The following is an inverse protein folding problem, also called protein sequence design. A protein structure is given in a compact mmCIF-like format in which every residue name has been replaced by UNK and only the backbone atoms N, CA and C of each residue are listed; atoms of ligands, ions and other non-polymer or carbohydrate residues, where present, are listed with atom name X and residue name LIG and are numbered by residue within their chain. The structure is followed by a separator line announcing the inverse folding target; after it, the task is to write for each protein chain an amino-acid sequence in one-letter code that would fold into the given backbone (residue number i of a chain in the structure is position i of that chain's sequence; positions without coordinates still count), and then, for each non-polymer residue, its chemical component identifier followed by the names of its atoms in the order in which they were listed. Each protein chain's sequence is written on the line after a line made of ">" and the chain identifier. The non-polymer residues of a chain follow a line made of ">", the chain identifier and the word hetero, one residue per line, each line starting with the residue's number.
data_IF_313708481854
#
_entry.id   IF_313708481854
#
_cell.length_a   1.000
_cell.length_b   1.000
_cell.length_c   1.000
_cell.angle_alpha   90.00
_cell.angle_beta   90.00
_cell.angle_gamma   90.00
#
_symmetry.space_group_name_H-M   'P 1'
#
loop_
_entity.id
_entity.type
_entity.pdbx_description
1 polymer ?
#
# COMPACT_ATOMS: atom_id res chain seq x y z
N UNK A 1 -2.61 -11.68 -3.71
CA UNK A 1 -0.90 -11.27 -4.46
C UNK A 1 -0.65 -12.94 -5.27
N UNK A 2 0.30 -12.99 -6.40
CA UNK A 2 0.70 -14.37 -7.25
C UNK A 2 2.05 -14.71 -6.76
N UNK A 3 2.42 -15.39 -6.52
CA UNK A 3 3.47 -16.08 -6.37
C UNK A 3 4.94 -15.19 -6.88
N UNK A 4 4.10 -15.10 -8.71
CA UNK A 4 5.31 -14.18 -9.34
C UNK A 4 5.53 -12.83 -8.72
N UNK A 5 4.36 -12.21 -8.23
CA UNK A 5 4.69 -11.15 -6.93
C UNK A 5 5.79 -10.87 -5.94
N UNK A 6 5.17 -12.34 -5.59
CA UNK A 6 6.13 -12.36 -3.99
C UNK A 6 7.72 -12.96 -4.38
N UNK A 7 8.01 -13.41 -5.26
CA UNK A 7 9.17 -13.28 -5.78
C UNK A 7 9.94 -11.99 -6.36
N UNK A 8 9.28 -11.68 -6.87
CA UNK A 8 9.72 -10.00 -7.36
C UNK A 8 10.14 -9.28 -6.46
N UNK A 9 9.64 -8.83 -5.19
CA UNK A 9 9.74 -8.15 -4.13
C UNK A 9 10.98 -9.10 -3.40
N UNK A 10 10.50 -10.41 -2.83
CA UNK A 10 12.00 -11.09 -2.32
C UNK A 10 13.81 -11.07 -3.18
N UNK A 11 13.58 -10.89 -4.03
CA UNK A 11 14.51 -10.70 -5.18
C UNK A 11 15.30 -9.27 -5.42
N UNK A 12 14.34 -7.98 -4.68
CA UNK A 12 14.46 -6.86 -4.86
C UNK A 12 14.56 -6.15 -3.85
N UNK A 13 14.41 -6.90 -2.52
CA UNK A 13 14.19 -6.70 -1.13
C UNK A 13 15.37 -5.69 -0.25
N UNK A 14 16.58 -6.28 -0.88
CA UNK A 14 18.19 -5.67 -0.58
C UNK A 14 18.15 -3.85 -0.89
N UNK A 15 17.30 -3.42 -2.21
CA UNK A 15 17.89 -2.25 -2.84
C UNK A 15 16.56 -1.40 -3.06
N UNK A 16 15.38 -1.38 -2.89
CA UNK A 16 14.40 -0.86 -2.55
C UNK A 16 14.10 0.18 -1.44
N UNK A 17 14.17 1.11 -1.99
CA UNK A 17 13.66 2.52 -0.96
C UNK A 17 12.09 2.94 -1.18
N UNK A 18 11.43 2.92 -0.29
CA UNK A 18 9.84 3.35 0.00
C UNK A 18 9.91 4.59 0.35
N UNK A 19 9.35 5.78 -0.44
CA UNK A 19 8.89 7.33 -0.16
C UNK A 19 7.60 8.06 -0.20
N UNK A 20 6.52 7.06 -0.28
CA UNK A 20 5.25 7.31 -0.01
C UNK A 20 5.24 8.39 0.54
N UNK A 21 5.02 9.63 1.22
CA UNK A 21 5.22 10.89 2.63
C UNK A 21 4.04 10.28 3.81
N UNK A 22 3.99 10.17 4.82
CA UNK A 22 3.05 10.01 5.68
C UNK A 22 2.79 11.39 6.33
N UNK A 23 1.38 11.50 6.20
CA UNK A 23 0.72 12.90 6.48
C UNK A 23 0.40 12.14 8.29
N UNK A 24 0.75 12.83 9.07
CA UNK A 24 0.69 12.51 10.52
C UNK A 24 -0.40 13.08 10.98
N UNK A 25 -0.66 14.42 10.41
CA UNK A 25 -1.59 15.45 10.88
C UNK A 25 -3.20 14.59 10.27
N UNK A 26 -2.98 13.84 9.76
CA UNK A 26 -4.50 13.04 9.04
C UNK A 26 -4.55 12.05 10.07
N UNK A 27 -3.70 11.51 11.05
CA UNK A 27 -3.51 10.36 12.20
C UNK A 27 -4.11 11.24 13.46
N UNK A 28 -3.65 12.53 13.63
CA UNK A 28 -3.78 13.38 14.79
C UNK A 28 -4.87 12.99 15.84
N UNK A 29 -5.85 12.68 15.16
CA UNK A 29 -7.55 12.21 16.34
C UNK A 29 -7.01 11.06 16.71
N UNK A 30 -6.05 10.20 16.22
CA UNK A 30 -6.39 8.53 16.83
C UNK A 30 -5.37 8.92 18.33
N UNK A 31 -6.07 8.05 18.89
CA UNK A 31 -5.29 7.69 20.24
C UNK A 31 -3.79 7.62 20.14
N UNK A 32 -2.55 7.86 20.96
CA UNK A 32 -1.27 6.91 20.83
C UNK A 32 -1.67 5.65 20.92
N UNK A 33 -1.78 5.09 21.76
CA UNK A 33 -2.73 3.87 22.17
C UNK A 33 -3.37 2.74 20.64
N UNK A 34 -3.51 3.50 19.90
CA UNK A 34 -4.41 3.45 18.76
C UNK A 34 -3.64 1.79 18.05
N UNK A 35 -4.46 0.70 17.78
CA UNK A 35 -4.31 -0.02 17.27
C UNK A 35 -3.57 0.14 15.49
N UNK A 36 -2.71 0.20 14.79
CA UNK A 36 -2.37 0.56 13.48
C UNK A 36 -2.39 -0.43 12.87
N UNK A 37 -2.23 -1.07 11.94
CA UNK A 37 -2.05 -2.09 10.67
C UNK A 37 -1.46 -1.18 9.57
N UNK A 38 0.02 -1.36 9.52
CA UNK A 38 0.67 -1.15 8.10
C UNK A 38 0.41 -2.33 7.13
N UNK A 39 -0.40 -2.51 6.20
CA UNK A 39 -0.55 -3.62 4.87
C UNK A 39 0.16 -3.37 3.99
N UNK A 40 1.10 -4.44 3.63
CA UNK A 40 2.20 -4.21 2.56
C UNK A 40 3.18 -3.09 3.19
N UNK A 41 3.34 -3.49 4.87
CA UNK A 41 4.96 -2.67 5.08
C UNK A 41 5.91 -2.51 4.37
N UNK A 42 6.52 -3.30 3.64
CA UNK A 42 7.48 -3.73 3.57
C UNK A 42 8.76 -4.05 4.49
N UNK A 43 10.02 -3.19 4.45
CA UNK A 43 10.72 -3.08 5.55
C UNK A 43 10.67 -2.22 6.96
N UNK A 44 9.30 -1.61 7.12
CA UNK A 44 8.73 -1.21 8.06
C UNK A 44 9.12 0.94 8.01
N UNK A 45 9.55 0.91 6.97
CA UNK A 45 9.61 2.56 7.08
C UNK A 45 8.30 3.12 7.61
N UNK A 46 7.33 3.54 7.14
CA UNK A 46 6.02 3.59 8.24
C UNK A 46 5.74 3.58 9.77
N UNK A 47 6.05 1.88 9.81
CA UNK A 47 6.12 1.67 11.14
C UNK A 47 6.76 2.54 12.04
N UNK A 48 8.48 2.61 11.62
CA UNK A 48 9.24 3.57 12.31
C UNK A 48 8.48 5.05 12.43
N UNK A 49 8.14 5.90 11.16
CA UNK A 49 7.59 7.20 11.64
C UNK A 49 6.29 7.05 12.78
N UNK A 50 5.83 6.18 12.51
CA UNK A 50 4.77 6.49 13.61
C UNK A 50 5.19 5.74 15.48
N UNK A 51 5.89 5.48 15.07
CA UNK A 51 6.54 4.93 16.47
C UNK A 51 7.22 6.12 16.86
N UNK A 52 8.07 6.79 15.88
CA UNK A 52 8.79 7.95 16.34
C UNK A 52 7.83 8.94 16.58
N UNK A 53 6.61 9.22 16.77
CA UNK A 53 5.30 10.17 16.56
C UNK A 53 4.69 9.39 17.91
N UNK A 54 4.92 8.41 18.24
CA UNK A 54 4.80 8.13 19.20
C UNK A 54 3.39 7.05 19.67
N UNK A 55 2.95 6.51 18.41
CA UNK A 55 2.12 5.22 18.18
C UNK A 55 2.98 4.02 18.04
N UNK A 56 3.08 3.45 19.63
CA UNK A 56 3.82 2.51 19.29
C UNK A 56 3.34 0.84 19.46
N UNK A 57 1.86 0.65 19.40
CA UNK A 57 1.04 -0.16 19.30
C UNK A 57 0.44 -0.23 17.55
N UNK A 58 1.47 -0.13 16.29
CA UNK A 58 1.27 -0.61 15.44
C UNK A 58 2.01 -1.70 14.73
N UNK A 59 1.42 -2.39 14.00
CA UNK A 59 1.77 -3.44 13.69
C UNK A 59 1.75 -4.05 12.17
N UNK A 60 2.98 -4.43 11.28
CA UNK A 60 2.97 -4.43 10.27
C UNK A 60 3.13 -6.11 9.34
N UNK A 61 2.06 -5.89 7.77
CA UNK A 61 2.52 -7.38 7.47
C UNK A 61 2.75 -6.83 6.52
N UNK A 62 3.35 -8.00 5.39
CA UNK A 62 4.18 -8.36 3.93
C UNK A 62 3.85 -9.36 3.75
N UNK A 63 4.21 -9.79 2.40
CA UNK A 63 3.99 -10.82 1.60
C UNK A 63 5.54 -11.27 1.34
N UNK A 64 6.48 -10.07 1.44
CA UNK A 64 7.40 -10.59 1.22
C UNK A 64 8.52 -11.19 2.74
N UNK A 65 9.20 -12.03 2.92
CA UNK A 65 9.86 -12.71 3.79
C UNK A 65 11.15 -11.74 3.76
N UNK A 66 11.62 -11.47 2.63
CA UNK A 66 12.99 -10.60 2.62
C UNK A 66 12.90 -9.67 3.25
N UNK A 67 11.66 -8.68 2.43
CA UNK A 67 10.80 -7.23 3.41
C UNK A 67 11.14 -7.54 4.58
N UNK A 68 10.87 -8.64 5.14
CA UNK A 68 10.30 -8.37 6.97
C UNK A 68 11.41 -8.64 7.18
N UNK A 69 12.87 -9.79 6.72
CA UNK A 69 13.89 -9.45 7.76
C UNK A 69 15.08 -8.48 7.46
N UNK A 70 14.82 -7.95 6.61
CA UNK A 70 15.55 -6.36 6.28
C UNK A 70 14.94 -5.53 7.45
N UNK A 71 13.48 -5.52 7.29
CA UNK A 71 13.18 -4.52 8.83
C UNK A 71 13.20 -5.06 9.91
N UNK A 72 13.06 -6.18 9.73
CA UNK A 72 13.84 -6.57 11.67
C UNK A 72 14.73 -6.43 11.79
N UNK A 73 15.62 -6.97 10.99
CA UNK A 73 17.27 -6.12 11.27
C UNK A 73 17.58 -4.87 11.39
N UNK A 74 17.26 -3.94 11.09
CA UNK A 74 16.73 -2.94 10.73
C UNK A 74 16.55 -2.03 12.17
N UNK A 75 15.39 -2.66 12.53
CA UNK A 75 14.48 -1.99 13.71
C UNK A 75 13.92 -3.35 14.41
N UNK A 76 14.58 -3.57 15.15
CA UNK A 76 13.88 -5.07 16.07
C UNK A 76 12.93 -4.64 17.22
N UNK A 77 12.70 -3.60 17.67
CA UNK A 77 11.46 -3.55 18.02
C UNK A 77 9.89 -3.74 17.26
N UNK A 78 10.14 -3.21 16.05
CA UNK A 78 8.92 -2.95 15.32
C UNK A 78 8.17 -4.48 14.72
N UNK A 79 6.89 -4.57 15.23
CA UNK A 79 5.84 -5.64 15.32
C UNK A 79 6.01 -5.78 13.62
N UNK A 80 6.87 -6.40 12.69
CA UNK A 80 6.29 -6.90 11.49
C UNK A 80 6.43 -8.45 11.05
N UNK A 81 5.48 -8.68 10.35
CA UNK A 81 4.80 -10.07 10.08
C UNK A 81 4.78 -10.44 9.03
N UNK A 82 5.84 -11.86 8.39
CA UNK A 82 5.34 -12.08 7.24
C UNK A 82 3.52 -13.04 7.32
N UNK A 83 3.21 -12.87 6.06
CA UNK A 83 2.10 -13.60 5.71
C UNK A 83 2.01 -14.05 4.31
N UNK A 84 1.23 -15.03 3.95
CA UNK A 84 1.11 -15.90 3.28
C UNK A 84 0.00 -15.73 1.99
N UNK A 85 -1.12 -14.70 2.50
CA UNK A 85 -2.54 -14.17 2.15
C UNK A 85 -3.63 -13.67 2.75
N UNK A 86 -4.79 -13.64 2.22
CA UNK A 86 -5.62 -13.23 2.76
C UNK A 86 -6.91 -14.39 2.66
N UNK A 87 -7.56 -14.52 4.04
CA UNK A 87 -7.51 -13.55 5.21
C UNK A 87 -6.02 -13.78 6.05
N UNK A 88 -6.23 -12.35 6.86
CA UNK A 88 -5.82 -12.37 7.85
C UNK A 88 -6.14 -13.06 9.06
N UNK A 89 -5.03 -13.72 9.83
CA UNK A 89 -5.56 -14.39 11.09
C UNK A 89 -6.67 -13.07 12.35
N UNK A 90 -6.40 -12.24 12.21
CA UNK A 90 -6.96 -11.27 12.88
C UNK A 90 -8.60 -11.04 13.19
N UNK A 91 -9.27 -10.72 13.96
CA UNK A 91 -10.70 -10.95 13.97
C UNK A 91 -11.24 -9.21 13.67
N UNK A 92 -12.68 -9.41 13.15
CA UNK A 92 -12.79 -8.30 12.69
C UNK A 92 -13.19 -7.24 13.67
N UNK A 93 -12.69 -6.14 12.77
CA UNK A 93 -12.74 -4.46 13.53
C UNK A 93 -11.39 -4.81 14.51
N UNK A 94 -10.14 -5.45 14.40
CA UNK A 94 -9.64 -5.63 15.41
C UNK A 94 -8.37 -3.97 14.63
N UNK A 95 -8.78 -3.19 14.57
CA UNK A 95 -7.92 -1.76 14.63
C UNK A 95 -8.69 -0.81 14.34
N UNK A 96 -7.78 0.44 14.60
CA UNK A 96 -8.17 1.55 14.53
C UNK A 96 -8.13 2.62 13.23
N UNK A 97 -7.20 1.98 12.60
CA UNK A 97 -6.40 2.23 11.60
C UNK A 97 -5.86 0.97 10.77
N UNK A 98 -6.12 1.15 9.38
CA UNK A 98 -4.94 0.43 8.68
C UNK A 98 -4.62 1.51 7.40
N UNK A 99 -3.35 1.19 7.27
CA UNK A 99 -2.73 1.99 6.14
C UNK A 99 -2.17 1.41 4.73
N UNK A 100 -2.59 1.85 4.21
CA UNK A 100 -2.44 0.73 2.55
C UNK A 100 -1.08 1.79 1.91
N UNK A 101 -0.19 1.76 1.91
CA UNK A 101 0.99 2.72 0.47
C UNK A 101 1.67 1.64 -0.41
N UNK A 102 1.05 2.44 -1.60
CA UNK A 102 1.94 1.53 -2.84
C UNK A 102 1.35 0.36 -3.00
N UNK A 103 0.73 -0.11 -2.71
CA UNK A 103 0.06 -1.81 -2.45
C UNK A 103 -0.90 -2.08 -3.93
N UNK A 104 -1.33 -1.59 -4.01
CA UNK A 104 -2.77 -1.35 -4.88
C UNK A 104 -1.77 -1.27 -6.65
N UNK A 105 -0.94 -0.50 -6.48
CA UNK A 105 0.17 -0.83 -7.57
C UNK A 105 0.43 -1.98 -8.09
N UNK A 106 0.80 -3.09 -7.10
CA UNK A 106 1.40 -4.19 -6.97
C UNK A 106 0.52 -5.25 -7.06
N UNK A 107 -0.79 -5.10 -7.55
CA UNK A 107 -1.90 -6.08 -7.81
C UNK A 107 -2.64 -5.11 -8.95
N UNK A 108 -2.17 -6.03 -10.00
CA UNK A 108 -2.66 -5.68 -11.64
C UNK A 108 -4.35 -6.25 -11.70
N UNK A 109 -5.02 -7.13 -10.77
CA UNK A 109 -5.79 -8.05 -10.90
C UNK A 109 -6.76 -7.23 -10.26
N UNK A 110 -8.44 -6.82 -10.74
CA UNK A 110 -9.22 -6.41 -10.02
C UNK A 110 -10.15 -7.31 -8.99
N UNK A 111 -10.02 -8.07 -9.28
CA UNK A 111 -10.59 -9.14 -7.92
C UNK A 111 -9.98 -9.24 -7.03
N UNK A 112 -8.14 -9.06 -7.09
CA UNK A 112 -7.59 -9.15 -6.19
C UNK A 112 -7.67 -7.98 -5.01
N UNK A 113 -7.77 -6.73 -6.03
CA UNK A 113 -7.99 -5.53 -5.29
C UNK A 113 -8.80 -5.42 -4.21
N UNK A 114 -10.30 -5.81 -5.44
CA UNK A 114 -11.80 -5.78 -4.51
C UNK A 114 -11.25 -6.88 -3.20
N UNK A 115 -10.73 -8.04 -3.34
CA UNK A 115 -10.93 -8.80 -1.80
C UNK A 115 -9.73 -8.28 -1.01
N UNK A 116 -9.11 -7.55 -1.53
CA UNK A 116 -7.88 -7.11 -0.75
C UNK A 116 -8.89 -5.90 -0.12
N UNK A 117 -9.37 -5.12 -0.56
CA UNK A 117 -10.35 -3.48 -0.08
C UNK A 117 -11.46 -4.44 0.93
N UNK A 118 -11.48 -5.53 0.53
CA UNK A 118 -13.42 -5.96 1.72
C UNK A 118 -12.48 -6.80 3.02
N UNK A 119 -11.10 -7.32 3.01
CA UNK A 119 -10.16 -7.50 4.12
C UNK A 119 -10.16 -6.48 4.93
N UNK A 120 -9.18 -5.17 4.55
CA UNK A 120 -9.01 -3.97 4.99
C UNK A 120 -10.16 -3.67 6.00
N UNK A 121 -11.49 -3.35 4.99
CA UNK A 121 -12.69 -3.50 5.41
C UNK A 121 -13.11 -4.01 7.06
N UNK A 122 -13.03 -5.24 6.54
CA UNK A 122 -13.23 -6.31 7.88
C UNK A 122 -12.06 -5.74 9.13
N UNK A 123 -11.20 -5.44 9.16
CA UNK A 123 -9.92 -5.50 10.03
C UNK A 123 -10.68 -4.13 10.42
N UNK A 124 -11.03 -3.14 10.31
CA UNK A 124 -11.10 -2.19 10.61
C UNK A 124 -12.26 -1.69 11.62
N UNK A 125 -12.15 -1.32 12.91
CA UNK A 125 -13.38 -1.40 13.25
C UNK A 125 -14.29 -0.83 12.96
N UNK A 126 -15.83 -0.44 13.29
CA UNK A 126 -16.68 0.75 12.59
C UNK A 126 -16.27 2.00 13.47
N UNK A 127 -16.47 2.76 12.11
CA UNK A 127 -15.71 4.25 12.72
C UNK A 127 -14.16 4.44 12.66
N UNK A 128 -13.22 3.59 12.55
CA UNK A 128 -12.12 3.49 11.90
C UNK A 128 -11.58 3.91 10.82
N UNK A 129 -10.38 3.82 10.58
CA UNK A 129 -9.73 4.87 9.43
C UNK A 129 -9.01 3.89 8.13
N UNK A 130 -9.28 4.23 7.00
CA UNK A 130 -8.32 3.74 6.35
C UNK A 130 -7.68 4.65 5.49
N UNK A 131 -6.20 4.42 5.45
CA UNK A 131 -5.40 5.63 4.80
C UNK A 131 -4.76 5.08 3.75
N UNK A 132 -5.41 5.13 2.46
CA UNK A 132 -4.17 4.98 1.26
C UNK A 132 -3.64 5.75 0.27
N UNK A 133 -2.34 5.58 -0.40
CA UNK A 133 -1.59 5.62 -0.75
C UNK A 133 -1.45 5.58 -2.15
N UNK A 134 -1.76 5.68 -3.49
CA UNK A 134 -1.39 5.24 -4.55
C UNK A 134 -1.04 5.63 -6.18
N UNK A 135 -0.38 5.30 -6.66
CA UNK A 135 0.07 6.05 -8.02
C UNK A 135 -1.29 6.23 -8.83
N UNK A 136 -1.69 7.60 -9.45
CA UNK A 136 -2.90 7.96 -10.32
C UNK A 136 -2.22 7.78 -12.07
N UNK A 137 -2.36 7.72 -12.69
CA UNK A 137 -2.31 7.50 -14.03
C UNK A 137 -1.08 8.54 -14.28
N UNK A 138 -0.23 8.27 -14.92
CA UNK A 138 1.19 9.88 -15.09
C UNK A 138 0.58 9.95 -17.22
N UNK A 139 0.80 11.17 -16.88
CA UNK A 139 0.30 11.71 -18.51
C UNK A 139 1.93 11.97 -19.40
N UNK A 140 2.98 11.86 -19.31
CA UNK A 140 4.44 11.77 -19.91
C UNK A 140 4.25 10.76 -21.08
N UNK A 141 4.76 11.31 -21.60
CA UNK A 141 4.94 9.67 -23.31
C UNK A 141 5.67 8.32 -22.58
N UNK A 142 6.29 8.24 -21.66
CA UNK A 142 6.85 7.03 -21.56
C UNK A 142 5.75 6.82 -20.96
N UNK A 143 5.15 6.61 -20.16
CA UNK A 143 3.68 6.26 -19.37
C UNK A 143 2.86 6.02 -19.96
N UNK A 144 2.66 6.74 -20.92
CA UNK A 144 1.19 6.78 -21.99
C UNK A 144 1.37 5.36 -22.73
N UNK A 145 3.03 5.30 -23.29
CA UNK A 145 3.51 4.19 -24.12
C UNK A 145 3.24 2.84 -23.62
N UNK A 146 3.96 2.72 -22.28
CA UNK A 146 3.68 1.74 -22.00
C UNK A 146 2.13 1.24 -20.98
N UNK A 147 1.41 2.17 -20.96
CA UNK A 147 -0.22 1.84 -20.53
C UNK A 147 -0.65 1.08 -21.56
N UNK A 148 -0.44 1.91 -22.89
CA UNK A 148 -0.96 0.73 -24.16
C UNK A 148 -0.38 -0.48 -24.67
N UNK A 149 0.57 -0.39 -24.43
CA UNK A 149 1.27 -1.67 -24.64
C UNK A 149 0.86 -2.99 -23.81
N UNK A 150 1.08 -2.21 -22.31
CA UNK A 150 0.50 -3.03 -21.44
C UNK A 150 -1.27 -3.85 -21.25
N UNK A 151 -2.13 -2.18 -22.07
CA UNK A 151 -3.53 -2.89 -21.81
C UNK A 151 -4.04 -3.53 -23.01
N UNK A 152 -2.82 -3.62 -24.23
CA UNK A 152 -3.27 -4.69 -25.17
C UNK A 152 -2.71 -6.10 -24.85
N UNK A 153 -1.76 -6.16 -23.58
CA UNK A 153 -0.99 -7.51 -23.12
C UNK A 153 -2.14 -8.12 -22.01
N UNK A 154 -2.39 -7.27 -21.36
CA UNK A 154 -2.92 -7.54 -19.83
C UNK A 154 -4.87 -7.24 -19.95
N UNK A 155 -5.51 -6.55 -20.83
CA UNK A 155 -6.71 -6.30 -21.56
C UNK A 155 -7.06 -4.88 -20.04
N UNK A 156 -6.17 -4.25 -19.46
CA UNK A 156 -6.68 -3.06 -18.35
C UNK A 156 -5.38 -2.01 -18.42
N UNK A 157 -5.65 -1.13 -18.63
CA UNK A 157 -5.31 0.46 -18.98
C UNK A 157 -4.55 0.83 -17.91
N UNK A 158 -3.55 1.28 -17.55
CA UNK A 158 -2.67 1.51 -16.58
C UNK A 158 -1.82 0.39 -16.42
N UNK A 159 -1.98 -0.60 -16.25
CA UNK A 159 -1.50 -1.90 -16.05
C UNK A 159 0.22 -1.91 -16.93
N UNK A 160 0.80 -2.31 -16.48
CA UNK A 160 2.37 -2.59 -17.61
C UNK A 160 3.36 -3.29 -16.92
N UNK A 161 4.10 -3.63 -17.59
CA UNK A 161 4.71 -4.74 -17.52
C UNK A 161 6.43 -3.73 -17.07
N UNK A 162 7.14 -4.48 -16.21
CA UNK A 162 9.01 -3.68 -16.34
C UNK A 162 10.22 -5.22 -17.30
N UNK A 163 10.83 -3.96 -17.29
CA UNK A 163 11.52 -5.52 -17.86
C UNK A 163 12.49 -6.18 -16.98
N UNK A 164 12.44 -5.78 -15.49
CA UNK A 164 13.40 -6.63 -14.49
C UNK A 164 12.01 -7.80 -13.88
N UNK A 165 11.11 -7.72 -14.51
CA UNK A 165 10.00 -8.74 -14.73
C UNK A 165 8.58 -8.59 -13.50
N UNK A 166 8.37 -7.44 -13.03
CA UNK A 166 7.76 -6.75 -11.95
C UNK A 166 6.64 -6.06 -13.06
N UNK A 167 5.24 -6.72 -12.62
CA UNK A 167 3.77 -6.30 -13.35
C UNK A 167 3.27 -4.99 -11.67
N UNK A 168 3.02 -3.57 -12.40
CA UNK A 168 2.79 -2.79 -12.25
C UNK A 168 1.34 -2.34 -12.20
N UNK A 169 0.50 -1.21 -11.59
CA UNK A 169 -0.68 -0.55 -12.21
C UNK A 169 -1.10 1.07 -11.25
N UNK A 170 -1.01 1.46 -12.59
CA UNK A 170 -1.21 3.15 -11.86
C UNK A 170 -2.55 3.11 -12.31
N UNK A 171 -3.84 3.56 -11.37
CA UNK A 171 -4.98 4.22 -11.48
C UNK A 171 -5.37 5.42 -11.77
N UNK A 172 -6.97 5.52 -12.17
CA UNK A 172 -7.48 6.34 -12.17
C UNK A 172 -8.10 6.84 -10.93
N UNK A 173 -7.87 8.17 -10.85
CA UNK A 173 -9.28 8.60 -9.44
C UNK A 173 -10.46 8.14 -9.45
N UNK A 174 -10.96 8.02 -10.36
CA UNK A 174 -12.64 7.03 -10.39
C UNK A 174 -12.45 5.53 -9.84
N UNK A 175 -11.41 4.85 -10.42
CA UNK A 175 -10.77 3.56 -10.15
C UNK A 175 -11.03 3.50 -8.60
N UNK A 176 -9.50 4.45 -7.89
CA UNK A 176 -9.58 4.56 -6.87
C UNK A 176 -11.00 4.70 -5.45
N UNK A 177 -11.85 5.70 -6.29
CA UNK A 177 -13.14 6.24 -5.71
C UNK A 177 -13.95 4.56 -5.48
N UNK A 178 -13.89 4.16 -6.30
CA UNK A 178 -14.88 2.74 -7.09
C UNK A 178 -13.88 1.49 -5.92
N UNK A 179 -13.03 1.54 -5.62
CA UNK A 179 -12.28 0.36 -4.17
C UNK A 179 -12.36 1.59 -3.09
N UNK A 180 -12.62 2.47 -3.35
CA UNK A 180 -13.17 2.92 -1.65
C UNK A 180 -14.44 2.58 -1.74
N UNK A 181 -15.26 2.70 -1.99
CA UNK A 181 -16.86 2.63 -1.96
C UNK A 181 -17.22 2.14 -0.34
N UNK A 182 -18.00 2.52 0.09
CA UNK A 182 -18.40 2.61 1.33
C UNK A 182 -17.66 3.12 2.22
N UNK A 183 -16.68 3.49 2.04
CA UNK A 183 -15.78 4.58 3.07
C UNK A 183 -16.14 5.82 2.95
N UNK A 184 -16.28 6.33 4.31
CA UNK A 184 -16.01 8.19 3.65
C UNK A 184 -14.87 9.04 3.94
N UNK A 185 -14.47 9.36 2.52
CA UNK A 185 -13.68 10.12 2.55
C UNK A 185 -13.75 11.39 3.61
N UNK A 186 -12.67 11.72 4.09
CA UNK A 186 -12.07 12.53 4.95
C UNK A 186 -11.41 13.61 4.87
N UNK A 187 -10.20 13.35 4.11
CA UNK A 187 -9.52 14.32 3.18
C UNK A 187 -8.60 13.56 2.44
N UNK A 188 -8.05 14.13 1.28
CA UNK A 188 -7.55 13.90 -0.10
C UNK A 188 -6.13 15.05 -0.25
N UNK A 189 -5.00 14.50 -0.89
CA UNK A 189 -4.57 15.20 -1.51
C UNK A 189 -3.74 14.62 -2.55
N UNK A 190 -3.39 15.40 -3.51
CA UNK A 190 -2.02 14.73 -4.55
C UNK A 190 -0.62 15.27 -4.29
N UNK A 191 0.42 13.98 -3.58
CA UNK A 191 1.69 14.26 -3.84
C UNK A 191 2.57 13.88 -4.57
N UNK A 192 3.69 14.41 -4.74
CA UNK A 192 4.85 13.58 -5.31
C UNK A 192 5.59 13.19 -4.96
N UNK A 193 5.70 12.56 -5.53
CA UNK A 193 6.67 10.74 -4.82
C UNK A 193 8.04 10.87 -5.95
N UNK A 194 8.68 10.05 -5.31
CA UNK A 194 9.39 9.08 -6.09
C UNK A 194 9.63 7.74 -6.24
N UNK A 195 9.16 7.11 -7.51
CA UNK A 195 9.34 5.40 -7.12
C UNK A 195 10.76 5.03 -7.23
N UNK A 196 10.79 3.87 -6.71
CA UNK A 196 12.23 2.76 -6.15
C UNK A 196 13.02 2.95 -7.68
N UNK A 197 12.43 3.44 -8.65
CA UNK A 197 13.59 3.21 -9.57
C UNK A 197 13.83 4.77 -10.61
N UNK A 198 13.71 6.09 -8.82
CA UNK A 198 14.10 6.97 -9.06
C UNK A 198 12.99 7.96 -10.06
N UNK A 199 11.67 7.76 -10.57
CA UNK A 199 11.53 8.58 -11.38
C UNK A 199 10.32 9.40 -10.62
N UNK A 200 9.63 10.73 -10.42
CA UNK A 200 9.04 11.27 -10.09
C UNK A 200 7.35 11.15 -10.66
N UNK A 201 6.55 10.67 -10.12
CA UNK A 201 5.07 10.57 -9.68
C UNK A 201 4.04 11.10 -9.47
N UNK A 202 3.04 11.19 -9.71
CA UNK A 202 1.58 11.63 -8.57
C UNK A 202 1.46 10.93 -7.96
N UNK A 203 1.38 10.64 -7.03
CA UNK A 203 0.14 9.67 -6.15
C UNK A 203 -0.94 10.18 -5.37
N UNK A 204 -2.15 9.34 -5.54
CA UNK A 204 -3.44 10.43 -4.19
C UNK A 204 -3.25 9.62 -3.00
N UNK A 205 -3.43 10.53 -2.11
CA UNK A 205 -3.59 10.08 -0.79
C UNK A 205 -4.30 10.48 -0.11
N UNK A 206 -5.73 9.75 0.06
CA UNK A 206 -6.44 9.29 1.64
C UNK A 206 -6.68 9.10 2.10
N UNK A 207 -7.73 9.78 2.96
CA UNK A 207 -7.89 9.11 4.49
C UNK A 207 -9.38 9.05 4.90
N UNK A 208 -10.16 7.95 4.97
CA UNK A 208 -11.29 7.39 4.94
C UNK A 208 -11.90 7.26 6.25
N UNK A 209 -13.36 7.14 6.44
CA UNK A 209 -13.82 6.28 7.60
C UNK A 209 -14.35 5.25 7.23
N UNK A 210 -14.11 4.16 8.29
CA UNK A 210 -15.51 3.05 7.88
C UNK A 210 -17.07 2.99 8.55
#
# INVERSE_FOLDING_TARGET
>A
MSAAGQGYWDANAAALTFTHPLNLDWLAALPKAARILDYGCGYGRTLAELAAAGWTNAAGVDFSAAMIERGRAAGPTLDLRHIAGLPLAEPDGAYDAVILFAVLTTIPDDDEQRALMAELRRLIRPGGLLYVSDYLLQTDARNLARYEAGAARHGVYGVWDRDDGGVFRHHTREALDALMDGFGLIAEAEVETTTFSGAKVTALQRVARR
#
